data_IF_091331822538
#
_entry.id   IF_091331822538
#
_cell.length_a   1.000
_cell.length_b   1.000
_cell.length_c   1.000
_cell.angle_alpha   90.00
_cell.angle_beta   90.00
_cell.angle_gamma   90.00
#
_symmetry.space_group_name_H-M   'P 1'
#
loop_
_entity.id
_entity.type
_entity.pdbx_description
1 polymer ?
#
# COMPACT_ATOMS: atom_id res chain seq x y z
N UNK A 1 -18.13 39.38 2.17
CA UNK A 1 -16.65 39.46 2.09
C UNK A 1 -16.03 39.45 3.91
N UNK A 2 -17.07 39.65 4.95
CA UNK A 2 -16.91 39.82 6.39
C UNK A 2 -16.54 38.61 6.67
N UNK A 3 -17.69 37.14 6.13
CA UNK A 3 -17.40 36.30 6.51
C UNK A 3 -15.96 35.54 6.61
N UNK A 4 -15.53 36.21 5.38
CA UNK A 4 -14.06 35.25 4.70
C UNK A 4 -13.00 35.78 5.52
N UNK A 5 -13.31 37.22 5.77
CA UNK A 5 -12.10 37.79 7.23
C UNK A 5 -12.36 37.24 8.60
N UNK A 6 -13.52 36.99 8.88
CA UNK A 6 -13.25 36.27 10.00
C UNK A 6 -13.18 34.99 10.18
N UNK A 7 -12.93 34.45 9.15
CA UNK A 7 -12.51 33.01 8.73
C UNK A 7 -10.63 32.82 8.64
N UNK A 8 -10.80 33.96 8.10
CA UNK A 8 -9.25 34.39 8.22
C UNK A 8 -8.42 34.10 9.47
N UNK A 9 -9.07 35.39 10.16
CA UNK A 9 -8.45 35.67 11.81
C UNK A 9 -8.98 33.81 12.03
N UNK A 10 -9.76 33.19 12.30
CA UNK A 10 -10.36 31.93 13.18
C UNK A 10 -8.81 31.31 12.67
N UNK A 11 -8.30 30.91 11.69
CA UNK A 11 -7.17 30.44 11.09
C UNK A 11 -5.88 30.65 10.94
N UNK A 12 -5.81 32.17 11.34
CA UNK A 12 -4.30 32.48 12.01
C UNK A 12 -3.57 32.08 12.88
N UNK A 13 -3.90 31.50 13.62
CA UNK A 13 -2.92 30.68 14.40
C UNK A 13 -2.04 29.15 13.62
N UNK A 14 -3.32 28.58 13.37
CA UNK A 14 -2.54 27.67 12.35
C UNK A 14 -1.78 28.02 11.42
N UNK A 15 -2.04 28.90 10.75
CA UNK A 15 -1.40 29.57 9.43
C UNK A 15 0.24 29.86 10.29
N UNK A 16 -0.09 30.71 11.26
CA UNK A 16 1.79 31.55 12.04
C UNK A 16 2.00 29.93 12.12
N UNK A 17 1.66 29.13 12.67
CA UNK A 17 2.67 27.96 13.57
C UNK A 17 2.87 27.34 12.34
N UNK A 18 1.89 26.59 11.29
CA UNK A 18 2.57 25.47 10.46
C UNK A 18 3.67 27.14 9.91
N UNK A 19 3.49 28.26 9.32
CA UNK A 19 4.70 28.85 8.04
C UNK A 19 6.34 28.99 9.46
N UNK A 20 5.89 29.60 10.91
CA UNK A 20 6.56 29.33 11.45
C UNK A 20 7.49 28.02 11.37
N UNK A 21 7.08 26.72 11.52
CA UNK A 21 7.42 25.58 11.18
C UNK A 21 8.33 25.57 9.64
N UNK A 22 7.37 26.12 8.53
CA UNK A 22 8.27 25.82 7.47
C UNK A 22 9.47 27.14 6.63
N UNK A 23 9.23 27.87 7.50
CA UNK A 23 10.83 28.70 7.68
C UNK A 23 11.53 28.52 8.24
N UNK A 24 11.63 27.95 9.68
CA UNK A 24 13.04 27.28 10.92
C UNK A 24 12.88 25.96 10.45
N UNK A 25 12.50 24.86 9.18
CA UNK A 25 12.96 24.37 8.50
C UNK A 25 13.62 24.63 6.99
N UNK A 26 13.20 25.77 6.55
CA UNK A 26 13.93 25.86 5.51
C UNK A 26 14.92 26.80 5.68
N UNK A 27 15.05 27.29 6.60
CA UNK A 27 16.34 28.47 7.20
C UNK A 27 17.25 27.52 7.63
N UNK A 28 16.99 25.92 8.69
CA UNK A 28 17.55 25.05 8.41
C UNK A 28 18.61 24.34 7.70
N UNK A 29 17.65 24.11 6.66
CA UNK A 29 17.97 23.83 5.07
C UNK A 29 18.67 24.75 4.49
N UNK A 30 18.83 25.66 4.23
CA UNK A 30 19.74 26.73 4.18
C UNK A 30 21.09 26.92 5.02
N UNK A 31 21.04 26.46 5.82
CA UNK A 31 22.40 26.47 6.98
C UNK A 31 23.23 25.32 6.31
N UNK A 32 22.50 23.85 6.65
CA UNK A 32 22.85 23.22 6.27
C UNK A 32 23.53 23.13 4.93
N UNK A 33 22.84 23.57 4.10
CA UNK A 33 23.70 23.29 2.31
C UNK A 33 24.59 24.51 2.10
N UNK A 34 24.54 25.20 3.53
CA UNK A 34 25.60 26.64 2.87
C UNK A 34 27.26 25.87 3.71
N UNK A 35 26.63 24.81 4.78
CA UNK A 35 27.81 24.04 5.67
C UNK A 35 28.62 22.91 4.81
N UNK A 36 27.62 22.03 4.27
CA UNK A 36 28.11 20.98 3.51
C UNK A 36 28.66 21.50 1.85
N UNK A 37 28.54 22.73 1.82
CA UNK A 37 28.63 23.34 0.18
C UNK A 37 28.07 22.61 -0.70
N UNK A 38 27.26 23.53 -1.93
CA UNK A 38 26.26 23.05 -3.11
C UNK A 38 27.06 22.11 -3.59
N UNK A 39 28.63 22.25 -4.14
CA UNK A 39 28.66 21.08 -4.57
C UNK A 39 29.32 19.38 -4.08
N UNK A 40 29.03 19.64 -2.92
CA UNK A 40 29.21 18.33 -2.12
C UNK A 40 27.60 17.75 -2.50
N UNK A 41 26.77 18.55 -2.09
CA UNK A 41 25.03 17.98 -2.20
C UNK A 41 24.68 17.80 -3.68
N UNK A 42 25.48 18.04 -4.77
CA UNK A 42 25.09 17.28 -6.70
C UNK A 42 26.56 16.19 -6.62
N UNK A 43 27.22 16.10 -5.63
CA UNK A 43 27.87 14.68 -5.37
C UNK A 43 27.40 13.41 -5.34
N UNK A 44 27.52 12.78 -6.42
CA UNK A 44 26.78 11.18 -5.81
C UNK A 44 28.05 10.60 -4.89
N UNK A 45 29.32 10.72 -4.73
CA UNK A 45 30.19 10.21 -4.00
C UNK A 45 29.81 10.75 -2.32
N UNK A 46 29.84 11.78 -2.37
CA UNK A 46 29.28 12.44 -1.02
C UNK A 46 28.39 11.85 -0.47
N UNK A 47 26.98 11.60 -1.35
CA UNK A 47 25.64 10.78 -0.91
C UNK A 47 26.12 9.50 -0.15
N UNK A 48 26.85 8.99 -1.36
CA UNK A 48 27.25 7.59 -0.63
C UNK A 48 28.38 7.56 0.59
N UNK A 49 29.16 8.66 0.80
CA UNK A 49 29.94 8.26 1.91
C UNK A 49 29.54 9.01 3.29
N UNK A 50 28.07 10.01 2.96
CA UNK A 50 27.52 10.32 4.06
C UNK A 50 25.87 9.85 3.98
N UNK A 51 25.59 8.70 3.45
CA UNK A 51 23.86 8.09 3.50
C UNK A 51 23.16 8.68 4.61
N UNK A 52 23.80 8.46 5.75
CA UNK A 52 22.56 9.06 6.71
C UNK A 52 22.45 10.02 6.69
N UNK A 53 23.71 11.32 7.13
CA UNK A 53 23.14 12.28 6.73
C UNK A 53 22.15 12.89 5.39
N UNK A 54 22.19 12.45 4.55
CA UNK A 54 21.52 12.50 3.24
C UNK A 54 20.06 12.16 3.36
N UNK A 55 20.09 11.29 4.17
CA UNK A 55 18.47 10.38 4.71
C UNK A 55 17.75 11.27 5.49
N UNK A 56 18.97 12.20 6.68
CA UNK A 56 17.64 12.62 7.76
C UNK A 56 17.60 14.20 6.74
N UNK A 57 18.64 14.24 6.06
CA UNK A 57 17.89 15.82 4.97
C UNK A 57 16.65 15.53 4.27
N UNK A 58 16.71 13.97 3.31
CA UNK A 58 15.72 14.17 2.50
C UNK A 58 14.32 13.57 3.52
N UNK A 59 14.55 13.71 4.82
CA UNK A 59 13.20 12.97 5.70
C UNK A 59 12.55 14.26 6.34
N UNK A 60 13.68 15.27 6.92
CA UNK A 60 13.34 15.92 7.13
C UNK A 60 12.10 17.29 5.57
N UNK A 61 13.05 17.23 4.88
CA UNK A 61 12.42 18.08 3.72
C UNK A 61 11.16 17.73 3.17
N UNK A 62 11.07 15.87 2.79
CA UNK A 62 10.26 15.18 2.43
C UNK A 62 8.76 15.26 3.17
N UNK A 63 8.88 15.01 4.46
CA UNK A 63 7.99 14.73 5.51
C UNK A 63 7.51 15.74 6.54
N UNK A 64 8.85 16.90 6.29
CA UNK A 64 8.01 18.56 7.01
C UNK A 64 8.03 19.56 6.22
N UNK A 65 9.06 19.76 5.77
CA UNK A 65 8.92 21.04 4.79
C UNK A 65 8.30 20.76 3.82
N UNK A 66 7.88 20.02 2.91
CA UNK A 66 7.19 20.50 2.04
C UNK A 66 5.37 19.90 2.26
N UNK A 67 5.41 19.14 2.91
CA UNK A 67 4.29 19.15 3.07
C UNK A 67 3.34 19.95 3.61
N UNK A 68 4.02 20.51 4.75
CA UNK A 68 3.43 21.91 5.51
C UNK A 68 3.54 22.83 4.17
N UNK A 69 4.12 23.16 3.18
CA UNK A 69 4.26 24.41 2.59
C UNK A 69 3.38 24.37 1.65
N UNK A 70 2.83 22.45 1.06
CA UNK A 70 2.14 22.45 0.11
C UNK A 70 0.64 22.54 0.18
N UNK A 71 0.63 22.83 1.42
CA UNK A 71 -0.76 22.60 2.48
C UNK A 71 -1.18 23.80 2.58
N UNK A 72 -0.24 24.81 3.07
CA UNK A 72 -0.53 26.33 3.23
C UNK A 72 -1.02 26.87 1.83
N UNK A 73 -0.37 26.33 1.00
CA UNK A 73 -0.66 26.99 -0.65
C UNK A 73 -1.72 26.52 -1.27
N UNK A 74 -2.17 25.20 -0.93
CA UNK A 74 -3.07 24.69 -1.86
C UNK A 74 -4.87 24.55 -1.49
N UNK A 75 -4.22 24.04 0.41
CA UNK A 75 -5.71 23.83 1.20
C UNK A 75 -5.71 24.90 1.82
N UNK A 76 -4.88 26.01 2.71
CA UNK A 76 -5.55 27.00 3.63
C UNK A 76 -6.64 27.77 2.53
N UNK A 77 -6.21 28.40 1.04
CA UNK A 77 -7.29 28.43 0.46
C UNK A 77 -9.13 27.93 0.73
N UNK A 78 -8.87 26.86 0.14
CA UNK A 78 -10.04 25.54 -0.15
C UNK A 78 -10.79 25.90 1.96
N UNK A 79 -9.90 25.85 2.76
CA UNK A 79 -10.26 25.41 4.16
C UNK A 79 -11.10 27.30 4.71
N UNK A 80 -10.57 28.15 4.10
CA UNK A 80 -10.45 29.54 4.78
C UNK A 80 -12.43 30.11 3.78
N UNK A 81 -12.27 29.46 2.60
CA UNK A 81 -13.24 29.95 1.64
C UNK A 81 -14.67 28.98 1.89
N UNK A 82 -14.40 27.56 2.16
CA UNK A 82 -15.48 27.04 2.42
C UNK A 82 -15.57 26.12 3.63
N UNK A 83 -17.03 26.06 4.40
CA UNK A 83 -17.27 26.09 5.75
C UNK A 83 -17.49 24.19 6.02
N UNK A 84 -18.37 23.68 4.55
CA UNK A 84 -18.66 22.40 4.29
C UNK A 84 -18.59 21.79 3.31
N UNK A 85 -18.57 20.95 2.96
CA UNK A 85 -18.33 19.82 1.54
C UNK A 85 -19.51 20.58 0.95
N UNK A 86 -19.53 21.35 -0.24
CA UNK A 86 -20.96 21.51 -1.13
C UNK A 86 -20.60 21.61 -2.49
N UNK A 87 -21.57 21.28 -3.26
CA UNK A 87 -20.78 21.32 -4.74
C UNK A 87 -19.87 21.84 -5.37
N UNK A 88 -20.09 23.56 -4.84
CA UNK A 88 -19.31 24.76 -5.20
C UNK A 88 -18.01 24.36 -4.71
N UNK A 89 -17.58 23.59 -3.38
CA UNK A 89 -16.42 23.41 -2.74
C UNK A 89 -15.80 21.78 -3.31
N UNK A 90 -16.30 21.17 -4.32
CA UNK A 90 -15.99 20.34 -5.11
C UNK A 90 -15.34 20.73 -6.41
N UNK A 91 -15.79 21.87 -6.55
CA UNK A 91 -15.63 22.40 -7.79
C UNK A 91 -13.84 22.57 -7.57
N UNK A 92 -13.78 23.62 -6.83
CA UNK A 92 -12.26 23.85 -6.04
C UNK A 92 -11.41 22.92 -5.42
N UNK A 93 -11.68 22.21 -4.88
CA UNK A 93 -11.37 20.84 -4.29
C UNK A 93 -10.26 20.43 -5.89
N UNK A 94 -11.35 20.23 -6.97
CA UNK A 94 -10.66 19.21 -7.97
C UNK A 94 -9.61 20.10 -8.45
N UNK A 95 -9.95 21.19 -8.70
CA UNK A 95 -9.03 22.62 -9.11
C UNK A 95 -7.53 22.88 -8.50
N UNK A 96 -7.55 22.65 -7.20
CA UNK A 96 -6.28 22.59 -6.68
C UNK A 96 -5.77 21.47 -6.58
N UNK A 97 -6.81 20.31 -6.72
CA UNK A 97 -6.18 18.90 -7.23
C UNK A 97 -5.19 18.80 -8.47
N UNK A 98 -5.61 19.48 -9.45
CA UNK A 98 -5.56 19.31 -10.50
C UNK A 98 -4.08 20.23 -10.53
N UNK A 99 -4.07 21.48 -10.26
CA UNK A 99 -2.95 22.24 -9.82
C UNK A 99 -1.63 21.74 -9.12
N UNK A 100 -2.23 21.26 -7.54
CA UNK A 100 -1.30 20.27 -7.30
C UNK A 100 -0.26 19.07 -8.15
N UNK A 101 -1.26 18.56 -8.32
CA UNK A 101 -0.45 17.24 -9.41
C UNK A 101 0.28 18.26 -10.53
N UNK A 102 0.15 18.92 -11.15
CA UNK A 102 0.64 19.40 -12.33
C UNK A 102 1.88 19.92 -11.43
N UNK A 103 2.11 20.27 -10.28
CA UNK A 103 3.29 21.02 -9.69
C UNK A 103 4.14 19.67 -9.36
N UNK A 104 3.83 18.70 -9.44
CA UNK A 104 4.55 17.30 -9.14
C UNK A 104 5.16 17.23 -10.65
N UNK A 105 4.62 17.24 -11.89
CA UNK A 105 4.99 16.80 -13.05
C UNK A 105 6.58 16.79 -12.99
N UNK A 106 7.21 17.81 -12.87
CA UNK A 106 8.79 17.81 -13.06
C UNK A 106 9.34 17.00 -12.27
N UNK A 107 9.28 16.66 -10.62
CA UNK A 107 9.88 15.82 -9.71
C UNK A 107 9.67 14.41 -9.55
N UNK A 108 8.77 14.04 -10.45
CA UNK A 108 8.60 12.88 -11.09
C UNK A 108 9.82 11.88 -11.74
N UNK A 109 9.84 12.70 -12.91
CA UNK A 109 10.98 12.62 -13.73
C UNK A 109 12.44 12.07 -12.94
N UNK A 110 13.13 12.91 -12.20
CA UNK A 110 14.23 13.23 -11.11
C UNK A 110 13.85 12.34 -10.43
N UNK A 111 13.13 11.52 -9.82
CA UNK A 111 13.23 10.29 -8.73
C UNK A 111 12.93 9.27 -9.64
N UNK A 112 12.77 8.75 -10.73
CA UNK A 112 12.65 7.27 -11.53
C UNK A 112 14.53 7.60 -11.97
N UNK A 113 14.62 8.34 -12.55
CA UNK A 113 16.30 8.41 -13.33
C UNK A 113 17.52 8.12 -11.95
N UNK A 114 16.66 9.25 -10.63
CA UNK A 114 17.84 8.59 -9.43
C UNK A 114 17.46 7.16 -9.29
N UNK A 115 16.45 6.10 -9.26
CA UNK A 115 15.91 5.13 -8.66
C UNK A 115 16.93 4.11 -9.82
N UNK A 116 16.66 4.08 -10.51
CA UNK A 116 17.34 3.62 -11.91
C UNK A 116 18.51 3.89 -12.42
N UNK A 117 19.44 4.77 -11.44
CA UNK A 117 20.56 5.24 -11.83
C UNK A 117 22.40 4.17 -11.54
N UNK A 118 21.57 3.12 -10.70
CA UNK A 118 23.01 2.37 -10.78
C UNK A 118 22.55 1.59 -11.94
N UNK A 119 21.34 0.73 -12.65
CA UNK A 119 21.48 0.41 -13.39
C UNK A 119 21.55 0.92 -14.72
N UNK A 120 21.28 2.25 -14.67
CA UNK A 120 21.39 2.71 -16.05
C UNK A 120 22.79 3.74 -16.57
N UNK A 121 23.26 3.78 -15.06
CA UNK A 121 24.62 4.74 -15.12
C UNK A 121 25.44 3.65 -15.57
N UNK A 122 25.67 2.01 -14.45
CA UNK A 122 26.21 1.12 -15.03
C UNK A 122 26.11 0.56 -16.80
N UNK A 123 24.87 0.26 -17.02
CA UNK A 123 24.70 0.40 -18.93
C UNK A 123 25.50 1.04 -19.45
N UNK A 124 25.24 2.31 -19.52
CA UNK A 124 25.40 3.01 -20.82
C UNK A 124 27.15 4.10 -20.30
N UNK A 125 27.77 3.78 -18.97
CA UNK A 125 28.91 4.04 -18.80
C UNK A 125 28.77 5.96 -18.33
N UNK A 126 27.80 6.86 -18.31
CA UNK A 126 27.96 7.57 -18.28
C UNK A 126 27.86 8.42 -16.88
N UNK A 127 29.01 9.69 -17.24
CA UNK A 127 29.54 10.32 -16.05
C UNK A 127 28.30 11.83 -16.30
N UNK A 128 27.44 11.82 -16.58
CA UNK A 128 27.01 13.00 -17.39
C UNK A 128 25.23 13.23 -17.07
N UNK A 129 25.08 14.66 -17.38
CA UNK A 129 23.58 15.43 -16.87
C UNK A 129 22.58 14.50 -17.04
N UNK A 130 21.48 14.90 -16.03
CA UNK A 130 20.00 13.72 -16.68
C UNK A 130 19.60 14.11 -18.03
N UNK A 131 19.95 15.16 -18.52
CA UNK A 131 19.16 15.27 -19.89
C UNK A 131 20.08 14.61 -21.15
N UNK A 132 21.01 13.89 -21.10
CA UNK A 132 21.75 13.44 -21.70
C UNK A 132 21.20 11.73 -21.74
N UNK A 133 21.56 10.89 -20.48
CA UNK A 133 20.32 9.94 -20.14
C UNK A 133 19.05 9.88 -20.56
N UNK A 134 18.25 10.64 -20.42
CA UNK A 134 16.84 10.67 -21.10
C UNK A 134 17.11 10.33 -22.72
N UNK A 135 17.78 11.02 -23.61
CA UNK A 135 18.16 10.96 -24.85
C UNK A 135 18.28 9.80 -25.20
N UNK A 136 19.24 8.52 -24.29
CA UNK A 136 20.04 7.70 -24.63
C UNK A 136 18.79 6.30 -24.12
N UNK A 137 18.06 6.51 -23.17
CA UNK A 137 17.00 5.65 -23.29
C UNK A 137 16.32 4.81 -24.57
N UNK A 138 16.05 3.95 -24.18
CA UNK A 138 15.29 3.04 -24.89
C UNK A 138 13.91 3.52 -25.32
N UNK A 139 13.08 2.63 -26.08
CA UNK A 139 11.76 3.49 -26.45
C UNK A 139 10.94 2.15 -25.12
N UNK A 140 11.23 1.36 -24.60
CA UNK A 140 10.46 0.70 -23.63
C UNK A 140 10.73 1.36 -22.39
N UNK A 141 11.93 1.76 -21.95
CA UNK A 141 12.39 2.65 -20.63
C UNK A 141 11.39 3.62 -20.86
N UNK A 142 11.72 4.48 -21.95
CA UNK A 142 10.48 5.57 -22.14
C UNK A 142 9.20 5.86 -21.79
N UNK A 143 8.57 4.66 -22.10
CA UNK A 143 7.32 3.93 -21.82
C UNK A 143 7.41 3.98 -20.61
N UNK A 144 8.03 3.03 -20.27
CA UNK A 144 7.62 2.89 -18.74
C UNK A 144 7.68 4.64 -17.76
N UNK A 145 8.90 5.03 -17.85
CA UNK A 145 8.90 6.40 -17.36
C UNK A 145 7.37 6.74 -17.73
N UNK A 146 6.73 6.77 -18.97
CA UNK A 146 5.68 7.76 -19.53
C UNK A 146 4.72 6.97 -18.02
N UNK A 147 4.14 6.11 -17.91
CA UNK A 147 3.41 4.94 -17.46
C UNK A 147 3.61 5.47 -15.69
N UNK A 148 4.77 5.57 -15.08
CA UNK A 148 5.32 5.69 -13.65
C UNK A 148 4.71 7.21 -13.65
N UNK A 149 5.08 8.26 -14.61
CA UNK A 149 4.56 9.63 -14.66
C UNK A 149 2.61 10.00 -14.29
N UNK A 150 2.32 9.44 -15.33
CA UNK A 150 1.09 9.36 -15.43
C UNK A 150 0.98 8.85 -14.01
N UNK A 151 0.87 8.07 -13.05
CA UNK A 151 0.59 6.54 -12.10
C UNK A 151 0.72 8.08 -11.25
N UNK A 152 2.40 8.60 -10.78
CA UNK A 152 2.21 9.73 -9.64
C UNK A 152 1.60 11.08 -9.80
N UNK A 153 1.15 11.39 -10.97
CA UNK A 153 0.20 12.27 -11.68
C UNK A 153 -1.58 12.11 -10.53
N UNK A 154 -1.69 10.78 -11.42
CA UNK A 154 -2.84 10.41 -10.33
C UNK A 154 -2.93 10.30 -8.92
N UNK A 155 -2.00 10.28 -8.21
CA UNK A 155 -1.76 9.61 -7.05
C UNK A 155 -1.99 10.74 -6.32
N UNK A 156 -0.83 11.88 -6.59
CA UNK A 156 -1.39 13.22 -6.04
C UNK A 156 -2.33 14.21 -6.73
N UNK A 157 -3.03 13.80 -7.68
CA UNK A 157 -4.32 14.30 -7.60
C UNK A 157 -5.36 13.57 -7.14
N UNK A 158 -5.40 12.39 -6.68
CA UNK A 158 -5.99 11.71 -5.24
C UNK A 158 -6.02 11.76 -4.16
N UNK A 159 -4.70 12.06 -4.05
CA UNK A 159 -4.23 12.97 -2.77
C UNK A 159 -4.77 13.83 -2.14
N UNK A 160 -4.71 14.78 -3.45
CA UNK A 160 -4.88 16.53 -3.38
C UNK A 160 -6.86 16.59 -2.95
N UNK A 161 -7.45 15.56 -3.82
CA UNK A 161 -8.68 15.57 -3.03
C UNK A 161 -8.49 15.08 -1.93
N UNK A 162 -8.47 14.10 -1.11
CA UNK A 162 -8.64 13.67 0.04
C UNK A 162 -7.90 14.64 1.00
N UNK A 163 -6.79 15.37 0.94
CA UNK A 163 -6.48 16.30 1.52
C UNK A 163 -7.45 17.66 1.60
N UNK A 164 -7.94 18.11 0.39
CA UNK A 164 -9.31 18.79 0.27
C UNK A 164 -10.31 18.53 0.91
N UNK A 165 -10.99 17.69 1.22
CA UNK A 165 -11.90 16.51 1.61
C UNK A 165 -11.42 17.24 3.24
N UNK A 166 -10.61 16.35 3.64
CA UNK A 166 -10.27 16.07 5.30
C UNK A 166 -9.87 17.93 5.46
N UNK A 167 -9.33 18.83 4.79
CA UNK A 167 -9.20 20.07 5.52
C UNK A 167 -10.86 20.90 5.67
N UNK A 168 -11.54 20.85 4.39
CA UNK A 168 -12.84 21.17 4.68
C UNK A 168 -13.78 20.56 5.85
N UNK A 169 -13.72 19.24 5.78
CA UNK A 169 -14.38 18.64 6.38
C UNK A 169 -14.44 18.98 8.05
N UNK A 170 -12.55 18.69 8.30
CA UNK A 170 -12.33 19.32 10.17
C UNK A 170 -11.56 20.97 10.05
N UNK A 171 -12.12 21.26 9.42
CA UNK A 171 -11.33 22.85 9.19
C UNK A 171 -10.29 22.81 10.07
N UNK A 172 -9.30 22.27 9.79
CA UNK A 172 -8.28 22.46 10.43
C UNK A 172 -6.90 21.44 9.34
N UNK A 173 -5.62 23.01 9.06
CA UNK A 173 -4.83 22.79 8.70
C UNK A 173 -3.77 21.73 9.30
N UNK A 174 -3.97 20.86 10.34
CA UNK A 174 -3.17 20.54 10.90
C UNK A 174 -3.49 18.74 10.76
N UNK A 175 -4.77 18.64 10.29
CA UNK A 175 -4.93 17.55 9.41
C UNK A 175 -4.69 17.30 7.98
N UNK A 176 -4.44 18.29 7.59
CA UNK A 176 -4.22 18.33 6.45
C UNK A 176 -2.99 17.76 5.61
N UNK A 177 -2.09 18.44 6.40
CA UNK A 177 -0.31 18.13 6.71
C UNK A 177 -0.53 16.97 7.39
N UNK A 178 -1.02 16.43 7.88
CA UNK A 178 -0.97 15.40 8.81
C UNK A 178 -1.02 14.03 7.65
N UNK A 179 -2.14 14.12 6.95
CA UNK A 179 -2.55 13.31 6.02
C UNK A 179 -1.54 13.41 4.82
N UNK A 180 -1.02 14.55 4.51
CA UNK A 180 0.22 14.06 3.55
C UNK A 180 1.89 13.75 3.99
N UNK A 181 1.34 14.26 5.24
CA UNK A 181 2.56 13.36 6.02
C UNK A 181 2.59 11.92 5.57
N UNK A 182 1.91 11.45 6.30
CA UNK A 182 0.91 10.40 6.16
C UNK A 182 1.43 9.65 4.78
N UNK A 183 0.80 10.05 4.14
CA UNK A 183 0.61 9.85 2.50
C UNK A 183 2.57 9.54 1.91
N UNK A 184 3.11 10.67 2.03
CA UNK A 184 4.64 10.77 1.93
C UNK A 184 5.32 9.72 2.74
N UNK A 185 4.62 9.20 4.15
CA UNK A 185 5.50 8.54 4.71
C UNK A 185 4.68 6.61 4.18
N UNK A 186 4.10 6.70 4.04
CA UNK A 186 3.65 5.23 3.73
C UNK A 186 3.86 4.99 2.38
N UNK A 187 3.72 5.89 1.28
CA UNK A 187 4.39 6.18 -0.64
C UNK A 187 5.89 5.78 -0.31
N UNK A 188 6.56 6.82 0.85
CA UNK A 188 8.39 6.58 0.31
C UNK A 188 9.13 5.33 1.15
N UNK A 189 8.39 4.62 2.30
CA UNK A 189 8.54 3.78 2.50
C UNK A 189 8.15 2.27 2.09
N UNK A 190 7.22 1.94 0.98
CA UNK A 190 6.84 1.30 0.48
C UNK A 190 5.71 0.67 1.24
N UNK A 191 5.04 1.55 2.37
CA UNK A 191 3.82 0.35 3.52
C UNK A 191 2.33 1.05 2.81
N UNK A 192 2.19 1.53 1.98
CA UNK A 192 0.84 2.20 0.90
C UNK A 192 1.03 0.98 0.26
N UNK A 193 2.14 0.64 -0.58
CA UNK A 193 1.91 -1.01 -1.39
C UNK A 193 1.42 -1.71 -0.53
N UNK A 194 2.22 -1.76 0.14
CA UNK A 194 1.51 -3.31 1.11
C UNK A 194 -0.23 -3.31 1.53
N UNK A 195 -0.37 -2.14 1.97
CA UNK A 195 -1.80 -1.49 2.49
C UNK A 195 -2.64 -1.88 1.43
N UNK A 196 -2.38 -1.28 0.23
CA UNK A 196 -3.01 -1.60 -0.78
C UNK A 196 -3.49 -2.88 -0.83
N UNK A 197 -2.56 -3.79 -1.26
CA UNK A 197 -1.65 -5.26 -1.22
C UNK A 197 -3.02 -5.64 -0.44
N UNK A 198 -2.95 -5.49 0.72
CA UNK A 198 -4.02 -5.89 1.47
C UNK A 198 -5.25 -5.61 1.76
N UNK A 199 -5.63 -4.34 0.81
CA UNK A 199 -7.26 -3.89 0.96
C UNK A 199 -7.51 -4.59 -0.44
N UNK A 200 -7.04 -4.96 -1.35
CA UNK A 200 -7.36 -5.21 -2.61
C UNK A 200 -7.24 -6.95 -2.69
N UNK A 201 -6.63 -7.84 -2.01
CA UNK A 201 -6.27 -9.04 -1.57
C UNK A 201 -6.50 -9.46 -0.38
N UNK A 202 -6.49 -8.89 0.57
CA UNK A 202 -6.24 -9.00 1.89
C UNK A 202 -8.38 -9.94 2.31
N UNK A 203 -9.41 -8.99 1.70
CA UNK A 203 -10.56 -9.71 1.57
C UNK A 203 -10.66 -11.39 1.07
N UNK A 204 -9.72 -11.30 -0.45
CA UNK A 204 -9.61 -12.66 -0.91
C UNK A 204 -9.27 -13.96 -0.44
N UNK A 205 -7.53 -13.52 0.60
CA UNK A 205 -7.28 -14.58 1.34
C UNK A 205 -7.99 -14.77 2.30
N UNK A 206 -8.67 -13.90 3.03
CA UNK A 206 -9.45 -13.65 4.12
C UNK A 206 -10.55 -14.80 3.71
N UNK A 207 -11.71 -14.67 2.91
CA UNK A 207 -12.47 -15.56 1.73
C UNK A 207 -12.23 -16.96 1.84
N UNK A 208 -10.69 -16.93 0.86
CA UNK A 208 -10.45 -18.19 1.63
C UNK A 208 -9.95 -18.65 2.62
N UNK A 209 -9.57 -17.85 3.61
CA UNK A 209 -9.41 -18.97 4.94
C UNK A 209 -10.32 -19.47 5.73
N UNK A 210 -11.45 -18.45 5.47
CA UNK A 210 -12.80 -18.66 6.12
C UNK A 210 -13.61 -20.12 5.64
N UNK A 211 -13.02 -20.23 4.35
CA UNK A 211 -13.68 -21.47 3.27
C UNK A 211 -13.18 -22.70 3.68
N UNK A 212 -11.94 -22.47 3.59
CA UNK A 212 -11.03 -23.72 4.19
C UNK A 212 -10.62 -24.02 5.19
N UNK A 213 -11.28 -23.43 6.64
CA UNK A 213 -11.43 -23.58 7.88
C UNK A 213 -12.57 -23.80 8.10
N UNK A 214 -14.10 -23.81 7.24
CA UNK A 214 -15.09 -24.25 6.78
C UNK A 214 -15.39 -25.41 6.10
N UNK A 215 -15.05 -25.76 5.53
CA UNK A 215 -14.79 -27.34 4.73
C UNK A 215 -14.00 -28.41 5.75
N UNK A 216 -13.11 -27.65 6.53
CA UNK A 216 -12.26 -28.38 7.31
C UNK A 216 -13.36 -29.12 8.66
N UNK A 217 -14.41 -27.86 8.85
CA UNK A 217 -15.02 -28.32 9.67
C UNK A 217 -16.53 -29.08 9.14
N UNK A 218 -17.07 -29.08 8.69
CA UNK A 218 -17.85 -29.83 7.63
C UNK A 218 -17.35 -31.29 7.76
N UNK A 219 -16.07 -30.79 7.08
CA UNK A 219 -15.19 -32.93 7.07
C UNK A 219 -15.32 -33.16 8.13
N UNK A 220 -14.32 -32.66 9.47
CA UNK A 220 -14.73 -33.15 10.76
C UNK A 220 -15.74 -33.78 11.16
N UNK A 221 -17.30 -33.15 11.22
CA UNK A 221 -18.25 -32.94 11.59
C UNK A 221 -19.20 -34.22 11.07
N UNK A 222 -18.83 -34.47 9.63
CA UNK A 222 -19.04 -35.87 8.80
C UNK A 222 -18.30 -36.96 9.29
N UNK A 223 -17.06 -37.01 9.68
CA UNK A 223 -16.59 -37.76 10.21
C UNK A 223 -16.89 -38.51 11.21
N UNK A 224 -16.96 -37.90 12.06
CA UNK A 224 -17.41 -38.01 13.75
C UNK A 224 -19.17 -38.56 13.80
N UNK A 225 -19.60 -38.18 12.66
CA UNK A 225 -21.04 -39.09 12.67
C UNK A 225 -21.17 -39.84 11.95
N UNK A 226 -20.40 -40.66 10.93
CA UNK A 226 -19.91 -41.76 10.22
C UNK A 226 -19.18 -42.50 10.99
N UNK A 227 -17.96 -42.28 12.06
CA UNK A 227 -17.64 -43.06 13.09
C UNK A 227 -18.36 -43.70 13.85
N UNK A 228 -19.39 -42.40 14.60
CA UNK A 228 -20.43 -43.24 15.76
C UNK A 228 -21.35 -43.41 14.96
N UNK A 229 -22.03 -43.96 13.65
CA UNK A 229 -22.52 -44.88 12.39
C UNK A 229 -22.20 -45.70 12.57
N UNK A 230 -20.98 -45.97 12.56
CA UNK A 230 -19.78 -47.49 12.53
C UNK A 230 -20.10 -47.96 14.09
N UNK A 231 -19.61 -47.43 15.03
CA UNK A 231 -19.60 -47.97 16.33
C UNK A 231 -21.27 -48.45 16.90
N UNK A 232 -22.06 -47.70 16.37
CA UNK A 232 -23.74 -48.16 16.85
C UNK A 232 -24.11 -50.06 15.99
N UNK A 233 -23.75 -49.61 14.95
CA UNK A 233 -23.43 -50.87 14.14
C UNK A 233 -22.47 -51.78 14.12
N UNK A 234 -21.50 -51.81 14.77
CA UNK A 234 -20.72 -52.81 15.32
C UNK A 234 -21.52 -53.27 16.51
N UNK A 235 -22.32 -52.69 17.48
CA UNK A 235 -22.28 -52.71 18.64
C UNK A 235 -23.49 -53.76 18.62
N UNK A 236 -24.44 -53.36 18.14
CA UNK A 236 -25.64 -54.14 17.36
C UNK A 236 -25.45 -55.47 16.93
N UNK A 237 -24.35 -55.54 16.04
CA UNK A 237 -23.96 -56.98 15.51
C UNK A 237 -23.20 -57.69 16.76
N UNK A 238 -22.74 -57.40 17.74
CA UNK A 238 -22.40 -58.14 18.34
C UNK A 238 -23.23 -58.25 19.47
N UNK A 239 -24.40 -57.66 19.70
CA UNK A 239 -26.11 -58.01 20.28
C UNK A 239 -26.78 -59.23 19.80
N UNK A 240 -26.67 -58.79 18.11
CA UNK A 240 -27.04 -60.32 17.59
C UNK A 240 -26.54 -61.51 17.48
N UNK A 241 -25.10 -61.40 17.75
CA UNK A 241 -24.38 -62.76 17.83
C UNK A 241 -24.78 -63.38 19.04
N UNK A 242 -24.73 -62.36 20.40
CA UNK A 242 -25.19 -63.24 21.63
C UNK A 242 -26.50 -63.64 20.97
N UNK A 243 -27.58 -63.10 20.67
CA UNK A 243 -28.72 -63.59 20.48
C UNK A 243 -28.72 -65.13 19.73
N UNK A 244 -28.61 -65.10 18.34
CA UNK A 244 -28.25 -66.07 17.24
C UNK A 244 -27.52 -67.25 18.10
N UNK A 245 -26.72 -67.48 19.18
CA UNK A 245 -25.73 -68.51 19.87
C UNK A 245 -24.91 -68.59 18.79
N UNK A 246 -24.50 -68.00 17.65
CA UNK A 246 -23.55 -68.25 16.46
C UNK A 246 -21.48 -67.47 17.43
N UNK A 247 -21.82 -69.20 18.30
CA UNK A 247 -20.52 -68.86 18.42
C UNK A 247 -19.07 -68.49 17.26
N UNK A 248 -18.54 -67.54 17.60
CA UNK A 248 -18.11 -66.97 16.53
C UNK A 248 -17.17 -67.83 15.92
N UNK A 249 -17.39 -68.61 14.32
CA UNK A 249 -15.96 -69.07 13.35
C UNK A 249 -15.02 -67.93 13.60
N UNK A 250 -13.58 -68.21 14.33
CA UNK A 250 -13.42 -67.17 14.86
C UNK A 250 -12.47 -66.03 13.90
N UNK A 251 -12.00 -65.11 14.10
CA UNK A 251 -11.50 -64.34 13.44
C UNK A 251 -10.67 -64.49 12.10
N UNK A 252 -11.31 -64.68 10.71
CA UNK A 252 -10.29 -65.12 9.85
C UNK A 252 -9.60 -63.39 9.77
N UNK A 253 -8.51 -63.83 9.75
CA UNK A 253 -7.47 -62.59 9.81
C UNK A 253 -7.72 -61.83 8.37
N UNK A 254 -8.40 -60.33 8.94
CA UNK A 254 -8.15 -58.98 8.44
C UNK A 254 -6.87 -58.76 7.42
N UNK A 255 -6.15 -59.87 7.28
CA UNK A 255 -4.90 -59.78 6.33
C UNK A 255 -5.51 -59.72 4.86
N UNK A 256 -6.20 -60.42 5.13
CA UNK A 256 -7.02 -61.02 3.23
C UNK A 256 -7.65 -60.06 2.77
N UNK A 257 -8.43 -59.42 3.83
CA UNK A 257 -9.32 -58.64 2.46
C UNK A 257 -8.81 -57.11 2.19
N UNK A 258 -7.13 -56.87 3.05
CA UNK A 258 -6.73 -55.84 2.21
C UNK A 258 -6.11 -56.13 0.83
N UNK A 259 -5.89 -57.10 0.49
CA UNK A 259 -5.29 -57.68 -0.86
C UNK A 259 -6.51 -58.18 -1.79
N UNK A 260 -7.89 -58.26 -0.80
CA UNK A 260 -8.75 -58.24 -2.44
C UNK A 260 -9.28 -57.00 -2.60
N UNK A 261 -9.39 -56.07 -1.98
CA UNK A 261 -9.50 -54.44 -2.45
C UNK A 261 -8.26 -53.96 -3.61
N UNK A 262 -7.39 -54.44 -2.94
CA UNK A 262 -6.15 -54.16 -3.66
C UNK A 262 -6.31 -54.51 -5.65
N UNK A 263 -7.04 -55.90 -5.74
CA UNK A 263 -6.77 -56.18 -6.81
C UNK A 263 -8.09 -55.72 -8.04
N UNK A 264 -9.01 -55.12 -6.71
CA UNK A 264 -10.21 -54.52 -7.93
C UNK A 264 -10.45 -52.91 -8.59
N UNK A 265 -8.78 -52.23 -7.65
CA UNK A 265 -9.05 -51.03 -8.43
C UNK A 265 -7.87 -50.92 -10.00
N UNK A 266 -6.74 -52.55 -10.31
CA UNK A 266 -6.59 -52.36 -11.58
C UNK A 266 -7.06 -53.11 -12.37
N UNK A 267 -8.41 -53.45 -12.06
CA UNK A 267 -9.37 -53.67 -13.13
C UNK A 267 -10.19 -52.96 -13.69
N UNK A 268 -9.98 -51.81 -14.45
CA UNK A 268 -10.83 -51.23 -15.65
C UNK A 268 -10.11 -51.70 -16.66
N UNK A 269 -10.90 -52.69 -17.60
CA UNK A 269 -10.89 -53.08 -18.72
C UNK A 269 -11.62 -52.04 -19.12
N UNK A 270 -10.74 -51.90 -20.44
CA UNK A 270 -11.37 -50.97 -21.35
C UNK A 270 -13.03 -51.35 -22.06
N UNK A 271 -13.74 -51.00 -21.90
CA UNK A 271 -15.05 -51.43 -23.38
C UNK A 271 -15.38 -49.55 -23.58
N UNK A 272 -15.17 -49.92 -25.28
CA UNK A 272 -15.89 -48.62 -26.30
C UNK A 272 -15.91 -47.55 -25.60
#
# INVERSE_FOLDING_TARGET
MEEIIARFWLFWPQIMVLSCIAVLVFLFFKLIIWKIGKDNLESAEWFNNNKKKSLVLYFVFLFLWAPIFEELIFRMPLIIFFDSLSNVSWIFIILSSILFALMHNKNSKVFFIANKKNKLYKKHNLNTNFEEIEKNLDNDEKKEIKHQKYFILLATFILGIVAGCVGIKYQSLYYTSFAHFAWNFFVGTGLLQLILIFIIFGPIFLYQFISDKWTSYKFKKKLKKRTAEIEAINKNKESFKDVLGIRSIGPMSYRNMAELELVKEDGKINEK
#
